data_IF_194137064217
#
_entry.id   IF_194137064217
#
_cell.length_a   1.000
_cell.length_b   1.000
_cell.length_c   1.000
_cell.angle_alpha   90.00
_cell.angle_beta   90.00
_cell.angle_gamma   90.00
#
_symmetry.space_group_name_H-M   'P 1'
#
loop_
_entity.id
_entity.type
_entity.pdbx_description
1 polymer ?
#
# COMPACT_ATOMS: atom_id res chain seq x y z
N UNK A 1 -1.94 6.53 29.73
CA UNK A 1 -3.31 6.80 29.18
C UNK A 1 -3.00 7.20 27.89
N UNK A 2 -4.07 7.50 26.53
CA UNK A 2 -3.73 8.20 25.41
C UNK A 2 -3.83 9.71 26.14
N UNK A 3 -3.16 10.69 25.42
CA UNK A 3 -3.62 12.02 24.85
C UNK A 3 -3.84 12.24 23.50
N UNK A 4 -4.86 12.89 23.24
CA UNK A 4 -5.87 12.91 21.67
C UNK A 4 -4.72 13.36 20.57
N UNK A 5 -4.37 12.53 19.70
CA UNK A 5 -3.49 12.64 18.50
C UNK A 5 -2.13 11.67 19.06
N UNK A 6 -1.83 10.95 20.07
CA UNK A 6 -1.24 9.40 19.83
C UNK A 6 -1.61 8.52 19.10
N UNK A 7 -0.94 8.49 17.82
CA UNK A 7 -0.84 7.46 16.88
C UNK A 7 -0.11 6.03 17.66
N UNK A 8 -0.93 4.92 17.84
CA UNK A 8 0.12 3.56 18.17
C UNK A 8 0.14 2.12 17.19
N UNK A 9 1.48 2.01 17.58
CA UNK A 9 1.64 0.83 16.46
C UNK A 9 1.60 -0.49 17.83
N UNK A 10 0.86 -1.34 16.95
CA UNK A 10 1.66 -2.89 17.56
C UNK A 10 3.15 -3.40 16.98
N UNK A 11 3.27 -4.00 17.57
CA UNK A 11 4.16 -5.09 17.33
C UNK A 11 3.94 -6.35 16.67
N UNK A 12 4.22 -6.71 15.68
CA UNK A 12 3.73 -7.55 14.42
C UNK A 12 4.50 -8.55 15.27
N UNK A 13 5.83 -8.85 16.00
CA UNK A 13 6.88 -9.70 15.63
C UNK A 13 7.04 -10.01 14.43
N UNK A 14 8.04 -11.16 14.12
CA UNK A 14 8.27 -11.61 13.04
C UNK A 14 8.11 -11.36 12.11
N UNK A 15 8.26 -11.35 10.72
CA UNK A 15 8.19 -11.25 9.02
C UNK A 15 7.62 -12.23 8.82
N UNK A 16 6.46 -12.82 8.14
CA UNK A 16 6.38 -14.14 7.68
C UNK A 16 6.53 -14.28 6.00
N UNK A 17 7.15 -15.07 5.20
CA UNK A 17 7.09 -15.04 4.17
C UNK A 17 6.01 -15.74 3.47
N UNK A 18 5.29 -14.94 2.55
CA UNK A 18 3.46 -15.61 1.62
C UNK A 18 4.20 -17.05 1.03
N UNK A 19 5.36 -17.35 0.53
CA UNK A 19 5.57 -18.55 0.27
C UNK A 19 5.59 -19.46 1.15
N UNK A 20 6.00 -19.32 2.39
CA UNK A 20 6.13 -20.64 3.26
C UNK A 20 4.91 -19.96 3.79
N UNK A 21 3.92 -19.46 4.19
CA UNK A 21 2.02 -19.52 4.50
C UNK A 21 1.28 -20.19 3.51
N UNK A 22 1.95 -20.26 1.99
CA UNK A 22 1.00 -21.16 1.11
C UNK A 22 1.57 -22.74 1.19
N UNK A 23 2.43 -22.87 1.41
CA UNK A 23 3.45 -24.09 1.76
C UNK A 23 2.28 -24.64 2.66
N UNK A 24 2.74 -24.37 3.92
CA UNK A 24 1.69 -24.95 4.96
C UNK A 24 0.27 -24.47 4.71
N UNK A 25 -0.31 -24.07 4.23
CA UNK A 25 -1.60 -24.12 4.20
C UNK A 25 -2.15 -25.15 3.17
N UNK A 26 -1.44 -25.61 1.99
CA UNK A 26 -1.64 -26.87 0.96
C UNK A 26 -1.63 -28.10 2.43
N UNK A 27 -0.56 -28.15 2.84
CA UNK A 27 0.28 -28.96 3.42
C UNK A 27 -0.79 -29.55 5.12
N UNK A 28 -1.36 -28.29 5.65
CA UNK A 28 -2.34 -28.59 6.57
C UNK A 28 -3.66 -29.03 6.36
N UNK A 29 -4.21 -28.84 4.58
CA UNK A 29 -5.52 -28.83 4.22
C UNK A 29 -5.02 -30.81 3.74
N UNK A 30 -3.81 -31.68 4.13
CA UNK A 30 -3.54 -32.65 3.65
C UNK A 30 -3.01 -33.08 2.29
N UNK A 31 -2.77 -31.80 1.74
CA UNK A 31 -2.39 -32.13 0.08
C UNK A 31 -1.44 -31.94 0.13
N UNK A 32 -0.49 -32.37 -0.97
CA UNK A 32 1.10 -31.94 -1.06
C UNK A 32 1.33 -30.97 -1.99
N UNK A 33 2.16 -30.05 -2.15
CA UNK A 33 2.66 -29.13 -3.11
C UNK A 33 3.55 -29.86 -4.01
N UNK A 34 3.08 -29.31 -5.66
CA UNK A 34 3.85 -29.31 -6.69
C UNK A 34 4.92 -29.02 -6.97
N UNK A 35 5.68 -29.27 -7.11
CA UNK A 35 7.42 -28.90 -7.49
C UNK A 35 8.09 -29.96 -8.33
N UNK A 36 9.42 -29.48 -8.06
CA UNK A 36 10.26 -30.34 -8.48
C UNK A 36 10.76 -31.71 -7.88
N UNK A 37 10.66 -31.42 -6.80
CA UNK A 37 10.94 -32.99 -5.90
C UNK A 37 9.75 -33.80 -5.66
N UNK A 38 8.57 -32.94 -5.55
CA UNK A 38 7.37 -34.28 -5.72
C UNK A 38 6.55 -33.35 -7.39
N UNK A 39 7.11 -34.30 -8.15
CA UNK A 39 6.30 -33.62 -9.53
C UNK A 39 4.55 -34.60 -9.63
N UNK A 40 4.57 -35.40 -8.96
CA UNK A 40 2.93 -36.04 -9.41
C UNK A 40 2.37 -34.95 -7.77
N UNK A 41 2.54 -34.12 -7.25
CA UNK A 41 1.61 -33.44 -6.00
C UNK A 41 0.47 -32.91 -6.68
N UNK A 42 -0.49 -32.64 -5.53
CA UNK A 42 -1.65 -32.20 -5.71
C UNK A 42 -2.05 -30.57 -6.31
N UNK A 43 -1.17 -29.69 -5.36
CA UNK A 43 -1.18 -28.45 -5.82
C UNK A 43 0.32 -27.55 -6.02
N UNK A 44 -0.05 -27.02 -7.37
CA UNK A 44 1.21 -26.05 -8.17
C UNK A 44 1.04 -24.59 -7.33
N UNK A 45 2.55 -24.27 -7.16
CA UNK A 45 1.92 -22.75 -6.71
C UNK A 45 2.84 -21.70 -8.23
N UNK A 46 2.01 -21.45 -8.30
CA UNK A 46 2.58 -20.36 -9.64
C UNK A 46 2.88 -18.93 -9.29
N UNK A 47 4.18 -18.33 -9.66
CA UNK A 47 4.47 -16.89 -9.45
C UNK A 47 3.72 -15.68 -10.66
N UNK A 48 2.40 -15.17 -10.28
CA UNK A 48 2.41 -13.96 -11.02
C UNK A 48 2.75 -12.73 -10.95
N UNK A 49 4.34 -12.83 -10.45
CA UNK A 49 4.41 -11.29 -10.04
C UNK A 49 3.78 -11.03 -9.41
N UNK A 50 4.61 -9.06 -8.71
CA UNK A 50 3.94 -8.33 -8.22
C UNK A 50 2.82 -7.44 -8.90
N UNK A 51 1.42 -6.52 -8.25
CA UNK A 51 0.87 -5.75 -8.56
C UNK A 51 1.49 -4.51 -8.57
N UNK A 52 0.96 -3.68 -9.94
CA UNK A 52 1.42 -2.10 -9.56
C UNK A 52 1.02 -1.50 -8.18
N UNK A 53 1.78 -1.09 -7.29
CA UNK A 53 1.99 -0.15 -5.84
C UNK A 53 2.18 -1.85 -5.03
N UNK A 54 2.21 -2.67 -5.47
CA UNK A 54 2.15 -3.72 -4.28
C UNK A 54 3.85 -3.79 -3.24
N UNK A 55 4.30 -4.04 -2.93
CA UNK A 55 5.18 -3.79 -1.71
C UNK A 55 6.18 -5.43 -1.66
N UNK A 56 7.02 -5.69 -1.66
CA UNK A 56 7.78 -7.07 -1.33
C UNK A 56 7.63 -7.42 -0.21
N UNK A 57 8.38 -6.45 0.93
CA UNK A 57 8.28 -5.65 2.19
C UNK A 57 7.76 -4.92 2.84
N UNK A 58 6.86 -4.56 3.69
CA UNK A 58 6.46 -3.76 4.52
C UNK A 58 7.24 -2.98 5.41
N UNK A 59 7.44 -1.76 5.85
CA UNK A 59 7.97 -1.26 6.42
C UNK A 59 7.16 -1.50 8.08
N UNK A 60 7.74 -1.76 9.03
CA UNK A 60 7.54 -1.43 10.38
C UNK A 60 7.36 -0.16 10.36
N UNK A 61 5.91 0.50 10.98
CA UNK A 61 6.08 2.16 11.30
C UNK A 61 6.55 2.17 12.43
N UNK A 62 7.86 1.60 13.20
CA UNK A 62 8.46 1.59 14.36
C UNK A 62 9.19 3.12 13.97
N UNK A 63 8.47 4.48 13.69
CA UNK A 63 9.13 5.61 13.07
C UNK A 63 10.57 5.72 14.27
N UNK A 64 11.58 6.43 13.33
CA UNK A 64 12.89 6.67 14.10
C UNK A 64 12.83 7.07 15.78
N UNK A 65 11.85 7.14 16.57
CA UNK A 65 12.13 7.13 18.03
C UNK A 65 10.55 6.68 18.72
N UNK A 66 10.41 5.06 18.52
CA UNK A 66 9.02 4.92 18.94
C UNK A 66 9.13 5.12 21.14
N UNK A 67 8.31 5.23 21.92
CA UNK A 67 8.38 5.79 22.87
C UNK A 67 7.34 4.17 23.25
N UNK A 68 8.30 3.52 23.94
CA UNK A 68 7.32 2.35 24.93
C UNK A 68 6.44 3.26 25.82
N UNK A 69 5.49 1.93 25.31
CA UNK A 69 4.25 2.70 26.83
C UNK A 69 4.26 1.43 27.89
N UNK A 70 3.49 1.95 28.65
CA UNK A 70 2.93 1.02 29.24
C UNK A 70 2.63 -0.29 29.26
N UNK A 71 2.12 -0.56 28.20
CA UNK A 71 1.85 -2.03 27.48
C UNK A 71 2.96 -2.39 26.53
N UNK A 72 3.64 -3.46 27.01
CA UNK A 72 5.06 -4.07 26.31
C UNK A 72 4.64 -4.28 24.36
N UNK A 73 3.48 -4.20 23.67
CA UNK A 73 3.02 -4.71 22.84
C UNK A 73 2.47 -3.09 22.06
N UNK A 74 2.20 -2.21 22.89
CA UNK A 74 1.81 -1.24 21.85
C UNK A 74 3.16 0.17 22.19
N UNK A 75 3.09 0.48 20.90
CA UNK A 75 4.49 1.62 20.52
C UNK A 75 3.51 2.57 20.73
N UNK A 76 4.20 4.48 21.11
CA UNK A 76 3.69 5.35 20.20
C UNK A 76 4.44 5.65 18.89
N UNK A 77 3.78 6.11 17.76
CA UNK A 77 4.53 6.52 16.91
C UNK A 77 4.12 7.75 16.76
N UNK A 78 5.52 9.08 16.38
CA UNK A 78 5.12 10.45 16.36
C UNK A 78 5.05 11.16 14.89
N UNK A 79 4.11 11.38 14.62
CA UNK A 79 4.21 11.71 12.97
C UNK A 79 3.68 13.04 13.20
N UNK A 80 4.35 14.01 12.02
CA UNK A 80 4.46 15.20 12.12
C UNK A 80 2.61 14.91 11.24
N UNK A 81 2.10 16.67 12.05
CA UNK A 81 0.73 16.46 11.22
C UNK A 81 0.70 18.08 10.93
N UNK A 82 -0.08 18.62 10.27
CA UNK A 82 -0.73 19.89 9.66
C UNK A 82 -1.75 20.45 10.23
N UNK A 83 -1.20 21.91 10.22
CA UNK A 83 -2.98 22.63 11.46
C UNK A 83 -4.24 22.01 10.42
N UNK A 84 -5.09 21.81 10.73
CA UNK A 84 -6.16 21.94 10.14
C UNK A 84 -6.72 23.09 9.19
N UNK A 85 -6.51 24.13 9.49
CA UNK A 85 -6.31 25.25 8.35
C UNK A 85 -5.43 24.90 6.84
N UNK A 86 -4.66 24.57 7.83
CA UNK A 86 -3.81 24.09 6.02
C UNK A 86 -4.03 22.56 5.61
N UNK A 87 -4.51 22.12 6.18
CA UNK A 87 -5.28 20.52 6.00
C UNK A 87 -6.38 20.89 4.66
N UNK A 88 -7.25 21.78 5.56
CA UNK A 88 -8.82 21.76 5.23
C UNK A 88 -8.23 22.53 3.47
N UNK A 89 -7.49 23.41 3.51
CA UNK A 89 -7.30 24.04 2.16
C UNK A 89 -6.56 22.90 1.46
N UNK A 90 -5.46 22.18 1.68
CA UNK A 90 -5.15 21.15 0.92
C UNK A 90 -6.35 20.27 0.44
N UNK A 91 -7.43 19.65 1.33
CA UNK A 91 -8.13 18.95 0.91
C UNK A 91 -9.27 19.64 -0.12
N UNK A 92 -9.24 20.86 0.07
CA UNK A 92 -10.73 21.55 -1.51
C UNK A 92 -9.68 21.66 -2.31
N UNK A 93 -8.26 21.81 -2.07
CA UNK A 93 -7.76 22.12 -3.88
C UNK A 93 -7.77 20.29 -4.42
N UNK A 94 -7.35 19.02 -3.33
CA UNK A 94 -7.37 17.84 -4.16
C UNK A 94 -8.54 17.71 -4.52
N UNK A 95 -10.09 17.93 -3.98
CA UNK A 95 -11.17 18.23 -4.28
C UNK A 95 -11.25 18.72 -5.85
N UNK A 96 -11.24 19.60 -6.20
CA UNK A 96 -10.94 20.38 -7.11
C UNK A 96 -10.29 19.62 -8.38
N UNK A 97 -9.58 19.00 -8.08
CA UNK A 97 -8.14 18.11 -9.03
C UNK A 97 -9.30 16.79 -9.41
N UNK A 98 -10.09 16.20 -8.36
CA UNK A 98 -10.97 15.02 -8.24
C UNK A 98 -11.87 15.42 -9.42
N UNK A 99 -12.47 16.51 -8.78
CA UNK A 99 -13.70 16.67 -9.85
C UNK A 99 -13.60 16.84 -11.31
N UNK A 100 -12.37 17.13 -12.03
CA UNK A 100 -11.79 17.28 -13.17
C UNK A 100 -10.53 16.09 -13.31
N UNK A 101 -11.11 14.98 -12.62
CA UNK A 101 -10.34 13.83 -13.05
C UNK A 101 -8.87 13.97 -13.39
N UNK A 102 -8.06 15.37 -12.73
CA UNK A 102 -6.57 15.46 -12.94
C UNK A 102 -5.96 14.45 -12.04
N UNK A 103 -5.70 13.71 -13.03
CA UNK A 103 -4.06 12.47 -12.20
C UNK A 103 -2.82 13.11 -12.01
N UNK A 104 -2.66 13.77 -12.74
CA UNK A 104 -1.30 14.29 -12.71
C UNK A 104 -1.16 15.17 -11.40
N UNK A 105 -2.19 15.98 -11.56
CA UNK A 105 -2.48 17.02 -10.07
C UNK A 105 -2.48 16.50 -8.49
N UNK A 106 -3.53 15.20 -8.77
CA UNK A 106 -3.90 14.58 -7.39
C UNK A 106 -2.23 13.58 -6.83
N UNK A 107 -1.75 12.99 -8.32
CA UNK A 107 -0.30 12.67 -7.49
C UNK A 107 0.14 13.38 -7.47
N UNK A 108 0.67 14.72 -7.79
CA UNK A 108 2.05 15.69 -7.40
C UNK A 108 1.44 15.97 -5.83
N UNK A 109 -0.34 16.27 -5.83
CA UNK A 109 -0.82 16.26 -4.05
C UNK A 109 -0.43 15.20 -3.18
N UNK A 110 -0.75 13.87 -3.48
CA UNK A 110 -0.60 12.62 -2.56
C UNK A 110 1.55 12.68 -2.59
N UNK A 111 2.17 13.13 -3.38
CA UNK A 111 3.64 12.94 -3.08
C UNK A 111 4.11 14.34 -1.99
N UNK A 112 3.14 15.61 -1.86
CA UNK A 112 3.18 16.78 -1.06
C UNK A 112 2.87 16.50 0.31
N UNK A 113 1.47 15.90 0.32
CA UNK A 113 0.66 15.69 1.36
C UNK A 113 1.13 14.35 1.94
N UNK A 114 1.22 13.45 1.80
CA UNK A 114 1.68 11.51 2.16
C UNK A 114 3.32 11.75 2.36
N UNK A 115 3.76 12.36 3.93
CA UNK A 115 5.10 11.67 3.30
C UNK A 115 5.26 10.23 3.61
N UNK A 116 6.34 9.54 2.82
CA UNK A 116 6.50 8.53 2.23
C UNK A 116 5.77 7.87 1.05
N UNK A 117 4.70 8.72 0.21
CA UNK A 117 4.28 8.61 -1.09
C UNK A 117 5.29 8.13 -1.45
N UNK A 118 5.68 7.42 -2.50
CA UNK A 118 6.53 7.03 -4.04
C UNK A 118 5.81 6.34 -4.97
N UNK A 119 5.12 7.02 -5.60
CA UNK A 119 3.70 6.02 -6.85
C UNK A 119 5.12 5.18 -7.55
N UNK A 120 4.64 4.31 -8.03
CA UNK A 120 5.33 3.32 -9.07
C UNK A 120 5.37 4.33 -10.43
N UNK A 121 6.31 3.75 -11.16
CA UNK A 121 6.09 4.52 -12.13
C UNK A 121 5.10 4.73 -13.41
N UNK A 122 4.38 3.85 -13.92
CA UNK A 122 3.02 3.60 -14.50
C UNK A 122 1.84 4.08 -13.54
N UNK A 123 1.10 5.14 -14.19
CA UNK A 123 -0.22 5.14 -13.54
C UNK A 123 -1.34 3.88 -14.44
N UNK A 124 -1.45 2.97 -13.51
CA UNK A 124 -2.09 1.68 -14.13
C UNK A 124 -3.38 1.86 -13.14
N UNK A 125 -4.32 3.04 -13.24
CA UNK A 125 -5.67 3.10 -12.98
C UNK A 125 -6.22 3.01 -14.20
N UNK A 126 -6.70 1.88 -14.10
CA UNK A 126 -7.84 1.07 -14.75
C UNK A 126 -9.30 1.75 -15.94
N UNK A 127 -9.37 3.22 -14.62
CA UNK A 127 -10.19 4.26 -15.48
C UNK A 127 -9.57 5.26 -16.12
N UNK A 128 -8.26 5.60 -15.49
CA UNK A 128 -7.88 6.50 -16.65
C UNK A 128 -7.17 5.55 -18.02
N UNK A 129 -7.11 4.31 -18.13
CA UNK A 129 -6.29 3.50 -19.03
C UNK A 129 -7.61 3.55 -20.29
N UNK A 130 -8.66 3.41 -19.62
CA UNK A 130 -9.85 3.52 -20.28
C UNK A 130 -10.15 4.69 -20.73
N UNK A 131 -10.27 5.87 -20.26
CA UNK A 131 -10.34 7.24 -20.51
C UNK A 131 -9.70 7.70 -21.70
N UNK A 132 -7.85 7.00 -21.67
CA UNK A 132 -6.67 7.52 -22.61
C UNK A 132 -7.06 6.58 -23.66
N UNK A 133 -7.69 5.33 -23.69
CA UNK A 133 -8.13 4.19 -24.76
C UNK A 133 -9.25 5.24 -25.70
N UNK A 134 -10.35 5.80 -25.06
CA UNK A 134 -11.53 6.58 -25.67
C UNK A 134 -11.25 7.85 -25.90
N UNK A 135 -10.71 8.63 -25.65
CA UNK A 135 -9.78 9.95 -26.36
C UNK A 135 -8.78 9.87 -26.98
N UNK A 136 -8.25 8.62 -27.42
CA UNK A 136 -7.02 8.34 -28.48
C UNK A 136 -8.11 7.95 -29.58
N UNK A 137 -9.20 7.03 -29.17
CA UNK A 137 -9.86 6.64 -29.88
C UNK A 137 -10.83 7.74 -30.70
N UNK A 138 -11.01 8.56 -30.20
CA UNK A 138 -11.76 10.18 -30.52
C UNK A 138 -10.70 11.02 -30.94
N UNK A 139 -9.74 10.99 -31.47
CA UNK A 139 -8.64 11.68 -32.01
C UNK A 139 -8.66 12.99 -31.43
N UNK A 140 -8.87 13.56 -30.13
CA UNK A 140 -8.29 14.57 -29.16
C UNK A 140 -7.34 14.63 -28.78
N UNK A 141 -5.99 13.90 -29.13
CA UNK A 141 -4.98 14.31 -28.54
C UNK A 141 -3.91 15.07 -29.63
N UNK A 142 -3.25 16.33 -29.29
CA UNK A 142 -2.54 17.49 -30.20
C UNK A 142 -1.71 17.72 -28.95
#
# INVERSE_FOLDING_TARGET
>A
MAKGGDVFVLDMGQSIKIMDLARRMIELSGLTVKDEQSPDGDIAIEITGLRPGEKLYEELLIGDNPRSTSHSRNMKAHEEFFSWSDLEAKLNALEMALNVNDVGVIRLMMEKLVTGYTPSDEIVDWVYLEQEAEAQALGMTG
#
